data_IF_842691455859
#
_entry.id   IF_842691455859
#
_cell.length_a   1.000
_cell.length_b   1.000
_cell.length_c   1.000
_cell.angle_alpha   90.00
_cell.angle_beta   90.00
_cell.angle_gamma   90.00
#
_symmetry.space_group_name_H-M   'P 1'
#
loop_
_entity.id
_entity.type
_entity.pdbx_description
1 polymer ?
#
# COMPACT_ATOMS: atom_id res chain seq x y z
N UNK A 1 -3.55 -2.30 0.96
CA UNK A 1 -2.54 -3.41 0.40
C UNK A 1 -2.83 -4.47 -0.92
N UNK A 2 -3.69 -5.09 -0.84
CA UNK A 2 -4.22 -5.49 -1.46
C UNK A 2 -5.30 -5.01 -2.97
N UNK A 3 -5.68 -3.97 -2.62
CA UNK A 3 -6.12 -3.18 -3.80
C UNK A 3 -5.19 -2.53 -4.51
N UNK A 4 -4.03 -2.07 -3.78
CA UNK A 4 -2.99 -1.45 -4.37
C UNK A 4 -1.96 -2.91 -5.22
N UNK A 5 -2.06 -4.03 -4.78
CA UNK A 5 -0.74 -5.21 -5.68
C UNK A 5 -1.36 -5.69 -6.62
N UNK A 6 -2.80 -6.29 -5.84
CA UNK A 6 -3.57 -7.47 -6.34
C UNK A 6 -4.40 -7.07 -7.82
N UNK A 7 -4.54 -5.83 -7.79
CA UNK A 7 -5.17 -5.14 -9.14
C UNK A 7 -4.48 -4.84 -9.96
N UNK A 8 -3.23 -4.95 -9.92
CA UNK A 8 -1.98 -4.61 -10.92
C UNK A 8 -1.60 -6.11 -11.67
N UNK A 9 -1.99 -6.06 -12.90
CA UNK A 9 -1.58 -7.37 -13.77
C UNK A 9 -0.40 -7.18 -14.24
N UNK A 10 0.22 -8.54 -14.24
CA UNK A 10 1.51 -8.91 -13.92
C UNK A 10 2.25 -7.91 -15.21
N UNK A 11 3.51 -7.50 -15.03
CA UNK A 11 3.78 -6.48 -16.52
C UNK A 11 3.54 -5.76 -16.93
N UNK A 12 2.72 -5.20 -16.20
CA UNK A 12 2.20 -3.36 -16.34
C UNK A 12 2.63 -2.58 -15.63
N UNK A 13 2.87 -2.65 -14.30
CA UNK A 13 4.21 -1.91 -13.70
C UNK A 13 2.68 -1.03 -13.21
N UNK A 14 1.34 -0.98 -13.41
CA UNK A 14 0.81 0.16 -13.17
C UNK A 14 -0.43 0.32 -11.85
N UNK A 15 0.73 0.64 -10.97
CA UNK A 15 0.60 1.29 -9.78
C UNK A 15 -0.34 2.43 -9.37
N UNK A 16 -1.47 3.02 -9.39
CA UNK A 16 -2.51 4.16 -8.91
C UNK A 16 -2.41 4.64 -7.83
N UNK A 17 -1.69 6.05 -8.02
CA UNK A 17 -1.39 7.20 -6.70
C UNK A 17 -2.58 6.68 -5.94
N UNK A 18 -3.37 6.93 -6.26
CA UNK A 18 -5.18 7.51 -5.52
C UNK A 18 -4.86 6.29 -4.60
N UNK A 19 -4.67 4.68 -5.21
CA UNK A 19 -5.04 3.88 -4.56
C UNK A 19 -4.18 3.24 -3.50
N UNK A 20 -2.64 4.18 -3.89
CA UNK A 20 -1.52 3.63 -2.63
C UNK A 20 -1.78 5.01 -1.63
N UNK A 21 -2.32 5.94 -2.00
CA UNK A 21 -2.88 7.09 -0.97
C UNK A 21 -3.92 6.68 0.38
N UNK A 22 -4.80 5.49 0.20
CA UNK A 22 -5.74 4.52 0.92
C UNK A 22 -4.63 4.31 1.53
N UNK A 23 -3.93 3.44 1.48
CA UNK A 23 -2.30 2.61 2.68
C UNK A 23 -2.02 4.10 3.37
N UNK A 24 -1.07 4.66 3.12
CA UNK A 24 -0.98 5.73 4.11
C UNK A 24 -2.05 6.66 4.41
N UNK A 25 -3.21 6.87 4.27
CA UNK A 25 -3.97 7.72 5.19
C UNK A 25 -4.72 6.35 6.45
N UNK A 26 -4.74 5.17 5.48
CA UNK A 26 -5.12 4.12 6.90
C UNK A 26 -4.08 4.00 7.99
N UNK A 27 -3.24 4.15 7.38
CA UNK A 27 -1.51 4.38 8.70
C UNK A 27 -2.00 5.53 9.22
N UNK A 28 -2.14 6.88 8.85
CA UNK A 28 -2.27 8.15 9.23
C UNK A 28 -3.79 8.25 10.49
N UNK A 29 -4.69 7.21 9.90
CA UNK A 29 -6.29 7.28 10.50
C UNK A 29 -5.98 6.63 11.84
N UNK A 30 -5.27 5.24 11.80
CA UNK A 30 -4.93 4.81 13.34
C UNK A 30 -4.17 5.16 13.92
N UNK A 31 -2.73 5.64 13.31
CA UNK A 31 -2.39 6.72 14.29
C UNK A 31 -2.92 7.99 15.13
N UNK A 32 -4.01 8.79 14.57
CA UNK A 32 -4.81 9.94 14.83
C UNK A 32 -5.47 9.57 15.53
N UNK A 33 -6.48 8.81 15.22
CA UNK A 33 -7.63 8.11 15.90
C UNK A 33 -7.63 8.37 17.19
N UNK A 34 -6.86 7.82 18.27
CA UNK A 34 -6.93 7.84 19.27
C UNK A 34 -6.93 9.39 20.06
N UNK A 35 -5.93 10.11 19.57
CA UNK A 35 -5.94 11.26 19.98
C UNK A 35 -6.85 12.51 19.56
N UNK A 36 -7.81 12.26 18.55
CA UNK A 36 -8.92 12.70 18.20
C UNK A 36 -10.13 12.94 19.22
N UNK A 37 -10.79 13.91 19.23
CA UNK A 37 -12.09 13.84 20.38
C UNK A 37 -13.14 12.97 19.43
N UNK A 38 -14.04 12.26 20.70
CA UNK A 38 -15.13 10.77 20.33
C UNK A 38 -15.79 10.97 19.36
N UNK A 39 -16.29 12.57 19.55
CA UNK A 39 -17.67 13.51 18.70
C UNK A 39 -17.39 13.24 17.01
N UNK A 40 -15.82 13.17 16.92
CA UNK A 40 -14.80 13.04 15.96
C UNK A 40 -15.06 11.81 15.21
N UNK A 41 -14.72 10.98 15.67
CA UNK A 41 -14.29 9.38 15.65
C UNK A 41 -14.94 9.39 14.59
N UNK A 42 -16.11 8.68 14.67
CA UNK A 42 -17.15 8.14 13.61
C UNK A 42 -17.11 8.62 12.61
N UNK A 43 -16.94 10.06 12.43
CA UNK A 43 -17.11 10.86 11.39
C UNK A 43 -16.06 10.99 10.35
N UNK A 44 -14.88 11.02 11.09
CA UNK A 44 -13.55 10.89 10.23
C UNK A 44 -13.53 9.44 9.25
N UNK A 45 -13.91 7.83 10.54
CA UNK A 45 -14.08 6.87 9.68
C UNK A 45 -14.73 6.70 8.58
N UNK A 46 -16.45 6.96 8.58
CA UNK A 46 -17.18 7.06 7.65
C UNK A 46 -15.89 8.08 6.03
N UNK A 47 -15.82 9.01 6.55
CA UNK A 47 -15.32 9.74 5.55
C UNK A 47 -14.45 8.83 4.62
N UNK A 48 -13.02 8.88 5.62
CA UNK A 48 -12.54 7.96 4.91
C UNK A 48 -12.78 6.38 4.33
N UNK A 49 -13.53 5.83 5.06
CA UNK A 49 -14.48 4.93 4.20
C UNK A 49 -15.08 5.25 2.75
N UNK A 50 -15.65 6.31 2.85
CA UNK A 50 -16.76 7.15 1.55
C UNK A 50 -15.27 6.97 0.66
N UNK A 51 -14.24 8.00 0.99
CA UNK A 51 -13.42 8.16 0.08
C UNK A 51 -12.42 7.00 -0.68
N UNK A 52 -12.20 6.19 -0.07
CA UNK A 52 -11.84 4.51 -0.24
C UNK A 52 -12.66 4.00 -1.26
N UNK A 53 -14.10 3.85 -0.84
CA UNK A 53 -14.95 3.83 -1.76
C UNK A 53 -15.24 4.39 -3.21
N UNK A 54 -14.82 5.52 -2.96
CA UNK A 54 -15.07 6.71 -4.45
C UNK A 54 -13.94 6.39 -5.10
N UNK A 55 -12.53 5.66 -4.73
CA UNK A 55 -11.02 5.79 -5.30
C UNK A 55 -11.64 4.49 -6.27
N UNK A 56 -12.41 3.16 -5.51
CA UNK A 56 -12.45 2.06 -6.34
C UNK A 56 -13.37 1.96 -7.15
N UNK A 57 -14.33 2.84 -7.13
CA UNK A 57 -15.18 3.21 -8.22
C UNK A 57 -14.43 4.00 -9.24
N UNK A 58 -14.24 4.59 -9.03
CA UNK A 58 -13.49 5.15 -9.99
C UNK A 58 -12.20 4.69 -10.87
N UNK A 59 -11.46 3.79 -10.62
CA UNK A 59 -10.63 2.87 -11.23
C UNK A 59 -11.65 1.67 -11.37
N UNK A 60 -12.57 1.83 -12.05
CA UNK A 60 -13.55 0.76 -12.55
C UNK A 60 -13.29 -0.55 -11.79
N UNK A 61 -13.70 -0.61 -10.94
CA UNK A 61 -13.74 -1.65 -9.86
C UNK A 61 -12.72 -2.98 -9.97
N UNK A 62 -11.59 -2.59 -9.93
CA UNK A 62 -10.22 -3.87 -11.13
C UNK A 62 -10.86 -4.91 -9.78
N UNK A 63 -10.35 -6.22 -10.61
CA UNK A 63 -10.65 -7.47 -9.68
C UNK A 63 -9.17 -7.26 -8.60
N UNK A 64 -9.93 -8.12 -7.83
CA UNK A 64 -8.32 -8.13 -6.45
C UNK A 64 -8.26 -9.36 -6.98
N UNK A 65 -7.07 -9.82 -7.60
CA UNK A 65 -6.83 -10.86 -7.53
C UNK A 65 -6.60 -11.77 -6.20
N UNK A 66 -6.83 -13.42 -6.18
CA UNK A 66 -6.55 -14.12 -4.52
C UNK A 66 -5.15 -14.51 -4.72
N UNK A 67 -4.51 -14.64 -5.79
CA UNK A 67 -3.56 -15.01 -6.59
C UNK A 67 -2.13 -14.78 -5.22
N UNK A 68 -1.59 -16.12 -4.32
CA UNK A 68 -0.47 -15.82 -4.00
C UNK A 68 0.64 -15.06 -4.40
N UNK A 69 1.39 -13.95 -3.55
CA UNK A 69 2.41 -13.07 -4.01
C UNK A 69 3.58 -13.69 -3.46
N UNK A 70 4.38 -14.33 -4.76
CA UNK A 70 5.64 -15.72 -4.83
C UNK A 70 6.46 -13.94 -4.22
N UNK A 71 7.74 -14.39 -4.08
CA UNK A 71 9.19 -13.90 -3.50
C UNK A 71 9.80 -14.89 -3.78
N UNK A 72 10.56 -14.37 -4.68
CA UNK A 72 11.69 -14.94 -4.36
C UNK A 72 12.73 -15.27 -3.30
N UNK A 73 13.38 -16.41 -3.12
CA UNK A 73 14.04 -16.93 -1.53
C UNK A 73 15.46 -16.09 -1.79
N UNK A 74 15.51 -15.72 -0.32
CA UNK A 74 16.12 -14.54 0.27
C UNK A 74 16.10 -13.18 0.20
N UNK A 75 14.60 -12.77 -0.07
CA UNK A 75 14.58 -11.78 0.04
C UNK A 75 13.70 -11.56 1.25
N UNK A 76 13.80 -10.42 1.99
CA UNK A 76 13.58 -9.69 3.38
C UNK A 76 13.27 -8.65 3.68
N UNK A 77 12.43 -8.00 4.89
CA UNK A 77 12.85 -6.23 5.03
C UNK A 77 14.05 -5.35 5.18
N UNK A 78 14.99 -6.41 4.80
CA UNK A 78 16.30 -5.61 4.68
C UNK A 78 16.67 -5.14 3.06
N UNK A 79 16.17 -6.34 2.40
CA UNK A 79 15.98 -6.21 0.90
C UNK A 79 15.38 -4.91 0.91
N UNK A 80 14.13 -5.10 0.89
CA UNK A 80 12.99 -4.02 0.61
C UNK A 80 13.50 -2.71 1.08
N UNK A 81 14.09 -2.40 2.44
CA UNK A 81 14.79 -1.62 2.96
C UNK A 81 15.55 -0.53 1.80
N UNK A 82 16.35 -1.72 1.22
CA UNK A 82 17.80 -1.13 0.84
C UNK A 82 17.25 -0.86 -0.46
N UNK A 83 16.07 -1.48 -1.32
CA UNK A 83 15.42 -1.04 -2.56
C UNK A 83 14.78 0.22 -2.34
N UNK A 84 14.33 0.30 -1.23
CA UNK A 84 13.20 2.05 -0.58
C UNK A 84 14.57 3.17 -0.69
N UNK A 85 15.73 2.99 0.26
CA UNK A 85 16.44 4.68 0.35
C UNK A 85 17.96 4.20 -0.91
N UNK A 86 18.15 3.39 -1.32
CA UNK A 86 19.46 3.09 -2.09
C UNK A 86 18.86 2.94 -3.69
N UNK A 87 17.42 2.72 -3.74
CA UNK A 87 17.45 2.13 -5.45
C UNK A 87 16.63 3.50 -6.05
N UNK A 88 16.26 2.81 -7.60
CA UNK A 88 15.97 4.58 -8.34
C UNK A 88 14.87 5.51 -8.04
N UNK A 89 14.08 4.84 -7.09
CA UNK A 89 12.63 5.51 -6.44
C UNK A 89 13.31 6.13 -5.38
N UNK A 90 14.63 6.21 -4.93
CA UNK A 90 14.19 6.73 -3.14
C UNK A 90 14.08 7.97 -2.93
N UNK A 91 14.15 8.71 -4.06
CA UNK A 91 13.88 10.27 -4.02
C UNK A 91 12.22 10.55 -4.18
N UNK A 92 11.69 9.31 -4.92
CA UNK A 92 10.09 9.60 -4.47
C UNK A 92 9.49 9.09 -3.18
N UNK A 93 8.78 10.24 -2.99
CA UNK A 93 8.26 10.24 -0.96
C UNK A 93 6.91 9.29 -1.16
N UNK A 94 6.26 9.25 -1.97
CA UNK A 94 5.15 8.47 -1.99
C UNK A 94 5.66 7.10 -2.21
N UNK A 95 6.61 6.54 -2.89
CA UNK A 95 7.26 5.54 -2.97
C UNK A 95 7.40 4.44 -1.73
N UNK A 96 8.62 5.60 -1.14
CA UNK A 96 9.40 5.75 0.46
C UNK A 96 7.90 5.57 1.66
N UNK A 97 7.11 6.30 1.69
CA UNK A 97 5.82 6.36 2.44
C UNK A 97 4.80 5.27 2.23
N UNK A 98 4.43 4.44 1.28
CA UNK A 98 4.02 3.27 1.38
C UNK A 98 4.73 1.84 1.71
N UNK A 99 6.00 2.21 0.74
CA UNK A 99 7.29 0.77 1.87
C UNK A 99 7.22 0.82 3.14
N UNK A 100 7.48 1.98 3.72
CA UNK A 100 6.84 2.35 4.94
C UNK A 100 5.24 1.71 5.81
N UNK A 101 4.67 2.39 5.34
CA UNK A 101 3.47 2.07 5.62
C UNK A 101 2.83 0.65 5.67
N UNK A 102 3.34 -0.34 4.74
CA UNK A 102 3.61 -1.62 4.67
C UNK A 102 3.87 -2.42 5.39
N UNK A 103 5.37 -1.84 6.17
CA UNK A 103 6.23 -2.71 6.86
C UNK A 103 5.65 -1.84 7.95
N UNK A 104 4.87 -1.24 8.57
CA UNK A 104 4.42 -0.84 9.70
C UNK A 104 3.18 -1.62 9.90
N UNK A 105 2.10 -1.95 9.00
CA UNK A 105 0.97 -2.55 8.79
C UNK A 105 1.70 -4.43 9.41
N UNK A 106 3.12 -4.50 8.59
CA UNK A 106 3.24 -6.01 8.89
C UNK A 106 3.72 -6.25 10.85
N UNK A 107 4.62 -5.20 11.27
CA UNK A 107 4.48 -5.05 12.70
C UNK A 107 3.42 -4.82 13.78
N UNK A 108 2.19 -4.27 12.90
CA UNK A 108 1.20 -3.68 13.85
C UNK A 108 0.29 -5.13 13.87
N UNK A 109 0.18 -5.90 12.69
CA UNK A 109 -0.77 -7.08 12.90
C UNK A 109 -0.49 -8.31 12.69
N UNK A 110 1.29 -8.31 12.43
CA UNK A 110 1.72 -9.74 12.08
C UNK A 110 1.92 -9.61 10.73
N UNK A 111 2.85 -10.85 10.53
CA UNK A 111 2.71 -11.05 8.84
C UNK A 111 3.55 -12.81 9.21
N UNK A 112 3.23 -13.57 9.71
CA UNK A 112 3.23 -15.24 9.61
C UNK A 112 3.36 -15.69 8.14
N UNK A 113 2.09 -15.15 7.48
CA UNK A 113 1.79 -15.83 6.10
C UNK A 113 2.72 -14.81 5.45
N UNK A 114 4.20 -13.58 5.79
CA UNK A 114 4.47 -12.91 4.66
C UNK A 114 3.80 -12.12 3.96
N UNK A 115 2.77 -12.15 3.48
CA UNK A 115 2.05 -11.46 2.97
C UNK A 115 2.58 -10.04 2.52
N UNK A 116 2.87 -9.03 3.62
CA UNK A 116 2.85 -7.63 3.73
C UNK A 116 4.31 -7.42 3.36
N UNK A 117 5.49 -8.78 3.71
CA UNK A 117 6.40 -8.57 3.08
C UNK A 117 6.57 -9.01 1.50
N UNK A 118 5.63 -10.09 1.14
CA UNK A 118 5.45 -10.18 -0.54
C UNK A 118 4.90 -8.73 -1.17
N UNK A 119 4.08 -8.79 -0.98
CA UNK A 119 3.57 -6.98 -1.46
C UNK A 119 4.62 -6.13 -1.73
N UNK A 120 5.16 -6.00 -0.38
CA UNK A 120 6.50 -4.40 -0.16
C UNK A 120 7.52 -5.07 -1.05
N UNK A 121 8.28 -6.68 -1.53
CA UNK A 121 8.82 -7.27 -2.47
C UNK A 121 8.38 -6.60 -3.76
N UNK A 122 7.07 -7.02 -3.95
CA UNK A 122 6.70 -6.82 -4.99
C UNK A 122 6.62 -5.39 -6.01
N UNK A 123 6.23 -4.61 -5.21
CA UNK A 123 5.93 -3.10 -5.22
C UNK A 123 7.82 -3.00 -5.38
N UNK A 124 8.47 -3.24 -4.53
CA UNK A 124 10.03 -2.40 -5.33
C UNK A 124 10.70 -3.29 -6.37
N UNK A 125 10.61 -4.47 -6.70
CA UNK A 125 10.95 -5.41 -7.87
C UNK A 125 9.96 -4.38 -9.20
N UNK A 126 8.78 -4.11 -8.75
CA UNK A 126 8.21 -3.89 -10.46
C UNK A 126 7.57 -2.47 -10.42
N UNK A 127 8.33 -1.75 -9.20
CA UNK A 127 7.58 -0.20 -9.37
C UNK A 127 8.56 0.55 -10.77
N UNK A 128 7.61 1.40 -11.49
CA UNK A 128 8.07 2.16 -12.99
C UNK A 128 7.50 3.33 -12.92
N UNK A 129 7.48 3.90 -11.62
CA UNK A 129 6.50 5.03 -11.54
C UNK A 129 4.78 4.57 -11.69
N UNK A 130 3.89 6.34 -11.06
CA UNK A 130 2.61 6.00 -10.59
C UNK A 130 2.00 6.09 -11.69
N UNK A 131 0.90 5.06 -11.99
CA UNK A 131 -0.19 5.72 -12.72
C UNK A 131 -0.98 6.86 -12.22
N UNK A 132 -1.86 7.70 -13.06
CA UNK A 132 -2.89 8.85 -12.59
C UNK A 132 -3.68 8.59 -13.02
N UNK A 133 -5.15 8.01 -12.65
CA UNK A 133 -6.60 7.89 -13.39
C UNK A 133 -6.40 7.68 -15.28
N UNK A 134 -6.49 6.07 -15.05
CA UNK A 134 -6.68 5.91 -16.44
C UNK A 134 -7.84 4.52 -16.54
#
# INVERSE_FOLDING_TARGET
IALLIQTVKPGTHAYDFSVAHILTTSHAIRILLPLIPEQYQIGLIRQWWLITIAIYISQLRPEISHDKIEISSGKDWKYVEHKAICGSWATDADYVKIISAMREAASTWGDNRQQYLAAAVRLTDDFDGWTRFS
#
